data_IF_617338439337
#
_entry.id   IF_617338439337
#
_cell.length_a   1.000
_cell.length_b   1.000
_cell.length_c   1.000
_cell.angle_alpha   90.00
_cell.angle_beta   90.00
_cell.angle_gamma   90.00
#
_symmetry.space_group_name_H-M   'P 1'
#
loop_
_entity.id
_entity.type
_entity.pdbx_description
1 polymer ?
#
# COMPACT_ATOMS: atom_id res chain seq x y z
N UNK A 1 17.66 -23.82 -44.05
CA UNK A 1 16.16 -23.85 -42.91
C UNK A 1 16.94 -24.97 -41.96
N UNK A 2 16.82 -25.10 -40.76
CA UNK A 2 17.62 -25.66 -39.92
C UNK A 2 15.97 -25.72 -38.55
N UNK A 3 14.93 -26.56 -39.11
CA UNK A 3 13.50 -26.03 -38.22
C UNK A 3 14.18 -26.88 -36.79
N UNK A 4 15.21 -27.78 -36.39
CA UNK A 4 14.95 -28.39 -35.37
C UNK A 4 16.46 -28.00 -34.54
N UNK A 5 17.14 -26.56 -35.13
CA UNK A 5 18.10 -26.08 -34.84
C UNK A 5 17.43 -24.53 -33.94
N UNK A 6 16.42 -23.79 -34.71
CA UNK A 6 15.17 -23.48 -33.89
C UNK A 6 14.38 -23.56 -33.70
N UNK A 7 13.95 -24.96 -33.06
CA UNK A 7 13.17 -25.20 -31.88
C UNK A 7 13.54 -25.31 -31.09
N UNK A 8 15.00 -26.44 -30.52
CA UNK A 8 16.36 -26.60 -29.47
C UNK A 8 16.60 -25.36 -29.23
N UNK A 9 16.70 -23.94 -29.94
CA UNK A 9 17.02 -22.66 -29.55
C UNK A 9 16.11 -22.19 -28.97
N UNK A 10 15.01 -22.20 -29.22
CA UNK A 10 13.76 -22.12 -28.50
C UNK A 10 13.54 -22.62 -26.89
N UNK A 11 13.95 -23.94 -26.59
CA UNK A 11 14.03 -24.40 -25.61
C UNK A 11 15.20 -23.95 -24.83
N UNK A 12 16.35 -23.63 -25.43
CA UNK A 12 17.48 -23.65 -24.47
C UNK A 12 17.48 -22.12 -24.27
N UNK A 13 16.47 -21.07 -25.02
CA UNK A 13 16.26 -19.88 -24.68
C UNK A 13 14.91 -19.75 -23.73
N UNK A 14 14.66 -20.96 -23.17
CA UNK A 14 13.63 -20.68 -22.00
C UNK A 14 12.11 -19.89 -22.87
N UNK A 15 11.86 -20.37 -24.04
CA UNK A 15 10.86 -19.59 -24.61
C UNK A 15 9.69 -20.07 -24.61
N UNK A 16 8.58 -19.60 -24.28
CA UNK A 16 6.88 -20.08 -24.69
C UNK A 16 6.47 -20.44 -26.39
N UNK A 17 6.49 -21.86 -26.53
CA UNK A 17 6.00 -22.40 -27.56
C UNK A 17 4.47 -21.62 -28.15
N UNK A 18 4.73 -20.66 -29.62
CA UNK A 18 3.67 -19.90 -29.71
C UNK A 18 1.94 -20.86 -30.15
N UNK A 19 2.12 -21.53 -30.00
CA UNK A 19 1.07 -22.21 -30.28
C UNK A 19 -0.06 -22.71 -28.94
N UNK A 20 1.21 -22.88 -27.76
CA UNK A 20 0.41 -22.63 -26.60
C UNK A 20 0.04 -21.27 -25.91
N UNK A 21 0.22 -20.08 -26.74
CA UNK A 21 -0.08 -19.10 -26.14
C UNK A 21 -1.17 -18.35 -25.45
N UNK A 22 -1.93 -18.73 -26.88
CA UNK A 22 -3.68 -18.69 -26.88
C UNK A 22 -4.32 -19.82 -25.18
N UNK A 23 -4.08 -20.85 -25.21
CA UNK A 23 -3.97 -21.35 -24.27
C UNK A 23 -3.47 -21.06 -22.66
N UNK A 24 -2.67 -21.10 -22.36
CA UNK A 24 -1.83 -20.18 -21.38
C UNK A 24 -2.82 -19.06 -21.22
N UNK A 25 -3.02 -17.90 -21.99
CA UNK A 25 -3.57 -17.06 -21.84
C UNK A 25 -5.10 -17.10 -21.36
N UNK A 26 -5.79 -18.08 -21.63
CA UNK A 26 -7.26 -18.62 -20.93
C UNK A 26 -6.92 -19.30 -19.85
N UNK A 27 -6.08 -20.34 -19.49
CA UNK A 27 -5.77 -20.80 -18.08
C UNK A 27 -5.85 -19.35 -17.18
N UNK A 28 -4.92 -18.45 -17.33
CA UNK A 28 -4.69 -17.67 -16.47
C UNK A 28 -5.78 -16.54 -16.61
N UNK A 29 -6.31 -16.79 -17.68
CA UNK A 29 -8.21 -15.37 -17.50
C UNK A 29 -8.39 -16.64 -16.68
N UNK A 30 -8.87 -17.73 -16.57
CA UNK A 30 -9.76 -18.69 -15.39
C UNK A 30 -9.02 -18.64 -13.92
N UNK A 31 -7.67 -18.87 -13.85
CA UNK A 31 -7.29 -19.17 -12.52
C UNK A 31 -7.68 -17.26 -12.11
N UNK A 32 -7.09 -16.24 -12.92
CA UNK A 32 -7.91 -14.96 -12.30
C UNK A 32 -8.93 -14.95 -11.70
N UNK A 33 -10.16 -15.45 -11.96
CA UNK A 33 -10.98 -15.70 -11.39
C UNK A 33 -11.09 -16.75 -10.34
N UNK A 34 -10.32 -17.11 -9.59
CA UNK A 34 -10.69 -18.14 -8.43
C UNK A 34 -10.67 -17.36 -7.62
N UNK A 35 -11.85 -17.92 -6.59
CA UNK A 35 -12.25 -16.44 -5.26
C UNK A 35 -10.67 -16.55 -4.58
N UNK A 36 -10.42 -15.10 -4.20
CA UNK A 36 -9.20 -14.58 -3.59
C UNK A 36 -8.10 -14.26 -4.18
N UNK A 37 -8.00 -14.64 -5.72
CA UNK A 37 -7.16 -14.33 -6.33
C UNK A 37 -7.14 -12.93 -6.45
N UNK A 38 -6.57 -11.68 -6.36
CA UNK A 38 -6.11 -10.48 -7.09
C UNK A 38 -5.54 -10.11 -7.97
N UNK A 39 -4.32 -10.47 -8.37
CA UNK A 39 -3.95 -10.77 -9.82
C UNK A 39 -2.60 -11.61 -10.07
N UNK A 40 -2.33 -11.69 -10.75
CA UNK A 40 -1.61 -12.94 -11.37
C UNK A 40 -0.08 -12.38 -11.88
N UNK A 41 0.75 -12.36 -11.22
CA UNK A 41 2.42 -11.59 -11.62
C UNK A 41 3.40 -12.52 -12.04
N UNK A 42 4.61 -12.34 -12.16
CA UNK A 42 5.71 -12.43 -13.02
C UNK A 42 5.97 -13.71 -13.66
N UNK A 43 4.22 -14.12 -14.55
CA UNK A 43 4.59 -15.42 -14.96
C UNK A 43 5.38 -15.52 -16.23
N UNK A 44 6.68 -16.64 -16.33
CA UNK A 44 7.44 -16.85 -17.01
C UNK A 44 6.81 -18.49 -17.40
N UNK A 45 6.97 -19.10 -18.72
CA UNK A 45 6.24 -19.92 -18.85
C UNK A 45 7.71 -20.22 -19.86
N UNK A 46 7.71 -21.72 -20.37
CA UNK A 46 8.92 -22.21 -21.10
C UNK A 46 8.83 -23.24 -21.87
N UNK A 47 9.54 -24.06 -22.95
CA UNK A 47 9.58 -25.77 -23.35
C UNK A 47 10.40 -25.75 -22.76
N UNK A 48 10.76 -26.99 -22.04
CA UNK A 48 11.64 -27.52 -21.35
C UNK A 48 11.99 -28.80 -22.25
N UNK A 49 11.15 -29.59 -22.94
CA UNK A 49 11.50 -30.89 -24.29
C UNK A 49 10.41 -30.58 -25.48
N UNK A 50 10.59 -31.45 -25.94
CA UNK A 50 9.01 -31.27 -27.26
C UNK A 50 8.19 -31.62 -26.75
N UNK A 51 7.56 -31.87 -25.70
CA UNK A 51 6.38 -32.36 -24.94
C UNK A 51 5.92 -31.60 -23.96
N UNK A 52 7.09 -30.99 -23.23
CA UNK A 52 6.42 -30.72 -21.71
C UNK A 52 6.54 -29.04 -21.30
N UNK A 53 5.69 -28.57 -20.95
CA UNK A 53 5.99 -27.09 -21.56
C UNK A 53 5.67 -26.54 -19.39
N UNK A 54 6.94 -25.73 -18.88
CA UNK A 54 7.10 -25.31 -17.86
C UNK A 54 6.24 -24.11 -17.42
N UNK A 55 5.69 -24.02 -16.29
CA UNK A 55 5.89 -22.45 -15.50
C UNK A 55 5.88 -21.99 -14.66
N UNK A 56 6.28 -21.11 -13.73
CA UNK A 56 6.52 -20.53 -12.93
C UNK A 56 5.10 -18.51 -12.69
N UNK A 57 5.08 -18.77 -11.33
CA UNK A 57 3.89 -18.10 -11.43
C UNK A 57 3.93 -17.32 -9.94
N UNK A 58 3.59 -16.00 -9.97
CA UNK A 58 3.19 -15.04 -8.44
C UNK A 58 2.17 -15.28 -8.77
N UNK A 59 0.99 -15.40 -7.32
CA UNK A 59 -0.23 -15.63 -7.29
C UNK A 59 -0.80 -14.47 -6.25
N UNK A 60 -0.97 -13.21 -6.14
CA UNK A 60 -0.98 -12.34 -5.22
C UNK A 60 -2.97 -12.96 -4.67
N UNK A 61 -3.03 -12.74 -3.45
CA UNK A 61 -4.55 -13.47 -2.53
C UNK A 61 -4.57 -12.37 -1.44
N UNK A 62 -5.86 -12.00 -1.82
CA UNK A 62 -6.78 -11.57 -0.02
C UNK A 62 -6.14 -12.11 0.96
N UNK A 63 -5.79 -11.31 1.72
CA UNK A 63 -5.07 -11.35 3.21
C UNK A 63 -5.97 -12.83 4.25
N UNK A 64 -7.66 -12.75 4.14
CA UNK A 64 -8.31 -13.74 4.62
C UNK A 64 -8.77 -14.50 3.90
N UNK A 65 -8.40 -14.78 2.57
CA UNK A 65 -8.43 -16.25 1.53
C UNK A 65 -7.71 -17.65 1.84
N UNK A 66 -7.62 -18.87 1.72
CA UNK A 66 -7.48 -19.85 2.01
C UNK A 66 -6.02 -19.99 1.10
N UNK A 67 -4.76 -19.91 1.23
CA UNK A 67 -3.96 -19.88 0.47
C UNK A 67 -3.74 -21.44 -0.31
N UNK A 68 -3.81 -22.38 0.92
CA UNK A 68 -4.01 -23.84 0.40
C UNK A 68 -4.97 -24.39 -0.54
N UNK A 69 -6.21 -23.92 -0.80
CA UNK A 69 -7.35 -23.67 -1.32
C UNK A 69 -7.07 -23.01 -2.99
N UNK A 70 -6.91 -21.69 -2.61
CA UNK A 70 -6.24 -21.03 -3.40
C UNK A 70 -5.20 -21.75 -4.40
N UNK A 71 -4.20 -22.55 -3.91
CA UNK A 71 -3.04 -22.74 -4.69
C UNK A 71 -3.63 -24.29 -5.44
N UNK A 72 -4.91 -24.72 -4.79
CA UNK A 72 -4.92 -26.19 -4.92
C UNK A 72 -5.80 -25.97 -6.91
N UNK A 73 -6.67 -25.17 -6.38
CA UNK A 73 -7.87 -24.39 -6.98
C UNK A 73 -7.05 -23.59 -8.59
N UNK A 74 -6.06 -23.04 -8.78
CA UNK A 74 -5.06 -22.58 -9.51
C UNK A 74 -4.14 -23.40 -9.99
N UNK A 75 -3.75 -24.35 -9.58
CA UNK A 75 -2.87 -25.81 -10.08
C UNK A 75 -3.75 -26.05 -10.91
N UNK A 76 -4.98 -26.61 -10.45
CA UNK A 76 -5.89 -27.63 -11.17
C UNK A 76 -6.21 -26.70 -12.75
N UNK A 77 -6.81 -25.60 -13.02
CA UNK A 77 -6.92 -24.48 -13.77
C UNK A 77 -5.37 -24.55 -14.93
N UNK A 78 -4.10 -24.44 -14.24
CA UNK A 78 -2.82 -24.31 -14.97
C UNK A 78 -2.87 -25.85 -15.54
N UNK A 79 -2.99 -26.93 -15.02
CA UNK A 79 -2.54 -28.30 -15.05
C UNK A 79 -2.90 -28.94 -16.82
N UNK A 80 -4.11 -28.57 -17.04
CA UNK A 80 -5.14 -28.34 -18.20
C UNK A 80 -4.06 -28.20 -19.69
N UNK A 81 -2.32 -26.97 -19.25
CA UNK A 81 -1.75 -26.53 -20.36
C UNK A 81 -0.44 -26.63 -19.98
N UNK A 82 0.18 -26.30 -18.43
CA UNK A 82 1.63 -26.67 -18.47
C UNK A 82 1.81 -28.17 -17.38
N UNK A 83 2.65 -28.71 -17.72
CA UNK A 83 3.16 -30.00 -17.48
C UNK A 83 3.77 -29.67 -15.69
N UNK A 84 4.84 -28.84 -16.03
CA UNK A 84 5.07 -28.67 -14.32
C UNK A 84 4.83 -26.98 -13.92
N UNK A 85 4.24 -27.02 -12.73
CA UNK A 85 3.91 -25.32 -12.19
C UNK A 85 4.62 -24.97 -10.77
N UNK A 86 5.23 -24.10 -11.01
CA UNK A 86 5.96 -23.60 -9.46
C UNK A 86 4.96 -22.62 -9.22
N UNK A 87 4.20 -22.38 -7.76
CA UNK A 87 4.01 -21.07 -7.73
C UNK A 87 4.17 -20.86 -6.32
N UNK A 88 4.03 -19.61 -6.55
CA UNK A 88 4.51 -18.74 -5.15
C UNK A 88 3.47 -17.93 -4.97
N UNK A 89 2.75 -18.15 -3.91
CA UNK A 89 1.42 -17.19 -3.38
C UNK A 89 2.25 -15.91 -2.30
N UNK A 90 1.55 -14.88 -2.65
CA UNK A 90 1.77 -13.48 -2.19
C UNK A 90 0.34 -12.92 -1.60
N UNK A 91 0.85 -13.24 -0.20
CA UNK A 91 -0.98 -12.53 0.56
C UNK A 91 -1.02 -10.88 0.55
N UNK A 92 -1.90 -10.09 0.15
CA UNK A 92 -1.54 -8.61 0.01
C UNK A 92 -1.06 -8.04 0.98
N UNK A 93 -0.11 -7.64 1.27
CA UNK A 93 0.44 -6.41 2.64
C UNK A 93 -0.73 -5.80 3.33
N UNK A 94 -1.00 -5.79 4.34
CA UNK A 94 -1.66 -4.67 4.98
C UNK A 94 -0.78 -3.28 4.83
N UNK A 95 -0.75 -2.78 4.11
CA UNK A 95 -0.36 -0.81 4.17
C UNK A 95 -1.48 -0.41 5.37
N UNK A 96 -1.38 -1.16 6.33
CA UNK A 96 -1.71 0.11 7.46
C UNK A 96 -0.44 0.95 8.09
N UNK A 97 -0.46 1.89 7.11
CA UNK A 97 0.45 3.04 7.70
C UNK A 97 0.05 3.13 9.31
N UNK A 98 1.11 2.74 10.22
CA UNK A 98 0.68 2.61 11.66
C UNK A 98 0.92 4.29 11.70
N UNK A 99 0.22 5.23 11.43
CA UNK A 99 0.31 6.86 10.95
C UNK A 99 0.28 7.19 12.61
N UNK A 100 1.32 6.98 13.37
CA UNK A 100 0.86 7.03 14.96
C UNK A 100 2.25 6.86 15.95
N UNK A 101 3.04 7.51 15.23
CA UNK A 101 4.40 7.51 16.15
C UNK A 101 5.53 8.15 15.28
N UNK A 102 5.21 9.31 15.71
CA UNK A 102 6.33 10.47 14.71
C UNK A 102 7.08 10.83 16.18
N UNK A 103 8.29 10.69 16.28
CA UNK A 103 9.00 11.26 17.79
C UNK A 103 9.14 12.52 17.54
N UNK A 104 8.73 13.50 17.63
CA UNK A 104 9.73 14.81 17.97
C UNK A 104 8.52 15.99 17.66
N UNK A 105 8.56 17.25 18.66
CA UNK A 105 8.01 18.57 18.73
C UNK A 105 6.45 18.71 18.20
N UNK A 106 5.61 19.75 19.55
CA UNK A 106 6.19 19.85 20.25
C UNK A 106 4.90 21.69 20.23
N UNK A 107 4.80 21.65 21.48
CA UNK A 107 3.82 22.31 21.89
C UNK A 107 1.69 22.97 21.23
N UNK A 108 0.63 22.49 21.37
CA UNK A 108 -0.04 23.27 21.28
C UNK A 108 -0.91 23.53 22.59
N UNK A 109 -0.90 24.80 23.04
CA UNK A 109 -1.67 25.38 23.55
C UNK A 109 -3.18 25.56 23.67
N UNK A 110 -3.90 24.35 24.03
CA UNK A 110 -5.79 24.71 24.37
C UNK A 110 -5.81 25.97 25.38
N UNK A 111 -6.88 26.92 25.10
CA UNK A 111 -7.31 27.38 26.20
C UNK A 111 -8.75 26.79 26.03
N UNK A 112 -8.38 26.55 27.69
CA UNK A 112 -9.69 26.57 28.54
C UNK A 112 -9.92 27.18 29.40
N UNK A 113 -10.91 27.77 30.27
CA UNK A 113 -11.11 27.94 31.39
C UNK A 113 -12.14 27.32 31.75
N UNK A 114 -11.60 26.93 33.45
CA UNK A 114 -12.69 26.28 34.08
C UNK A 114 -12.61 26.71 35.44
N UNK A 115 -13.60 26.65 36.59
CA UNK A 115 -13.44 27.08 38.10
C UNK A 115 -13.43 26.33 38.98
N UNK A 116 -12.78 25.82 39.47
CA UNK A 116 -12.44 25.00 40.85
C UNK A 116 -12.01 25.66 42.00
N UNK A 117 -12.89 25.91 43.21
CA UNK A 117 -13.13 26.51 44.03
C UNK A 117 -12.63 25.84 45.72
N UNK A 118 -11.77 26.01 46.18
CA UNK A 118 -11.55 25.67 47.66
C UNK A 118 -10.64 26.46 48.61
N UNK A 119 -11.00 26.50 49.80
CA UNK A 119 -10.25 27.31 50.95
C UNK A 119 -9.27 25.40 51.50
N UNK A 120 -8.18 25.44 51.61
CA UNK A 120 -7.75 26.81 53.32
C UNK A 120 -6.37 26.29 53.48
N UNK A 121 -5.26 26.45 54.18
CA UNK A 121 -5.31 27.92 54.87
C UNK A 121 -3.52 28.35 55.05
N UNK A 122 -3.34 29.42 55.61
CA UNK A 122 -2.62 29.94 56.70
C UNK A 122 -0.90 29.58 56.19
N UNK A 123 -0.28 30.85 55.66
CA UNK A 123 0.37 32.35 56.64
C UNK A 123 1.76 32.31 55.70
N UNK A 124 2.03 33.49 56.48
CA UNK A 124 4.04 34.15 56.58
C UNK A 124 4.31 34.65 54.68
N UNK A 125 4.40 36.35 54.80
CA UNK A 125 5.26 37.20 54.65
C UNK A 125 5.75 37.57 52.96
N UNK A 126 6.43 38.36 52.32
CA UNK A 126 6.97 39.41 52.88
C UNK A 126 6.37 41.12 52.12
N UNK A 127 6.63 41.87 52.68
CA UNK A 127 5.68 43.48 52.24
C UNK A 127 7.54 43.68 51.14
N UNK A 128 6.92 44.59 49.76
CA UNK A 128 7.57 45.63 49.25
C UNK A 128 6.42 46.70 48.46
N UNK A 129 6.11 48.05 48.51
CA UNK A 129 5.83 48.61 47.39
C UNK A 129 6.66 48.80 46.30
N UNK A 130 5.75 49.11 44.92
CA UNK A 130 6.91 50.22 44.42
C UNK A 130 5.34 50.67 43.97
N UNK A 131 5.57 52.23 43.08
CA UNK A 131 4.64 53.03 43.15
C UNK A 131 4.63 53.17 41.18
N UNK A 132 3.99 53.27 40.37
CA UNK A 132 4.24 53.18 38.92
C UNK A 132 3.14 53.62 38.11
N UNK A 133 2.54 55.20 38.38
CA UNK A 133 1.98 55.67 37.36
C UNK A 133 2.67 55.81 36.00
N UNK A 134 2.06 55.86 35.17
CA UNK A 134 2.12 56.41 33.62
C UNK A 134 0.85 56.67 32.77
N UNK A 135 0.14 57.21 32.38
CA UNK A 135 -0.76 57.14 31.01
C UNK A 135 -0.07 57.46 29.84
N UNK A 136 -0.91 56.87 28.78
CA UNK A 136 -1.31 58.26 27.63
C UNK A 136 -1.43 57.50 26.33
N UNK A 137 -2.06 58.35 25.58
CA UNK A 137 -2.01 58.24 23.89
C UNK A 137 -2.41 56.67 23.41
N UNK A 138 -3.99 56.03 22.84
CA UNK A 138 -4.21 56.95 21.67
C UNK A 138 -3.45 57.36 20.14
N UNK A 139 -3.75 56.64 19.14
CA UNK A 139 -3.07 56.69 17.86
C UNK A 139 -4.70 56.23 17.05
N UNK A 140 -4.95 57.29 16.17
CA UNK A 140 -5.88 56.75 14.96
C UNK A 140 -4.58 56.10 13.68
N UNK A 141 -5.57 55.25 12.37
CA UNK A 141 -4.51 55.31 11.50
C UNK A 141 -6.05 54.69 10.09
N UNK A 142 -5.72 55.31 9.39
CA UNK A 142 -6.71 55.33 8.34
C UNK A 142 -5.98 54.45 7.23
N UNK A 143 -6.64 53.27 6.77
CA UNK A 143 -6.56 52.80 5.43
C UNK A 143 -7.88 51.64 5.60
N UNK A 144 -8.73 51.11 4.67
CA UNK A 144 -8.67 51.40 2.91
C UNK A 144 -7.65 50.09 2.60
N UNK A 145 -8.02 49.69 1.34
CA UNK A 145 -9.53 49.90 0.59
C UNK A 145 -9.67 48.94 -0.36
N UNK A 146 -10.86 48.44 -0.86
CA UNK A 146 -10.90 47.78 -1.84
C UNK A 146 -10.56 46.03 -1.82
N UNK A 147 -11.50 45.06 -2.73
CA UNK A 147 -11.36 44.47 -3.34
C UNK A 147 -11.96 43.77 -4.21
N UNK A 148 -12.93 43.30 -5.58
CA UNK A 148 -14.21 42.71 -5.77
C UNK A 148 -14.22 42.16 -7.14
N UNK A 149 -14.39 41.68 -7.76
CA UNK A 149 -14.53 40.58 -8.96
C UNK A 149 -13.76 39.51 -8.70
N UNK A 150 -14.29 38.46 -9.54
CA UNK A 150 -15.54 37.88 -9.73
C UNK A 150 -16.11 38.42 -11.16
N UNK A 151 -15.18 37.41 -12.74
CA UNK A 151 -15.49 37.04 -13.25
C UNK A 151 -15.00 35.89 -13.91
#
# INVERSE_FOLDING_TARGET
MCPLSTYTGMILLQTAPPHLLNQIDRCISEASTVEGVLEIRSRHFWQLDFDQLVGTVDVRVRRDADEQNVLTLVTDKMSSVVNILTMQIVKDAAWHTVEGSNPGHGHSHGNEHDHGNSHDSEDNRHSRNHSGDHHSHNSSSFHGSHYGHSH
#
